data_IF_305006797819
#
_entry.id   IF_305006797819
#
_cell.length_a   1.000
_cell.length_b   1.000
_cell.length_c   1.000
_cell.angle_alpha   90.00
_cell.angle_beta   90.00
_cell.angle_gamma   90.00
#
_symmetry.space_group_name_H-M   'P 1'
#
loop_
_entity.id
_entity.type
_entity.pdbx_description
1 polymer ?
#
# COMPACT_ATOMS: atom_id res chain seq x y z
N UNK A 1 -17.60 11.27 16.32
CA UNK A 1 -15.92 10.47 16.79
C UNK A 1 -15.28 11.46 15.90
N UNK A 2 -13.82 11.55 16.24
CA UNK A 2 -12.67 12.68 15.75
C UNK A 2 -12.35 11.82 15.23
N UNK A 3 -11.45 12.49 14.10
CA UNK A 3 -10.31 11.70 13.35
C UNK A 3 -9.81 10.91 13.94
N UNK A 4 -8.81 11.51 15.64
CA UNK A 4 -7.99 11.14 16.04
C UNK A 4 -8.83 9.75 17.07
N UNK A 5 -10.33 9.65 17.21
CA UNK A 5 -10.54 8.57 18.27
C UNK A 5 -10.75 7.29 17.00
N UNK A 6 -11.11 7.95 15.49
CA UNK A 6 -11.17 7.13 14.29
C UNK A 6 -9.80 5.77 14.58
N UNK A 7 -8.19 6.77 14.41
CA UNK A 7 -7.50 6.10 13.81
C UNK A 7 -6.92 5.31 15.38
N UNK A 8 -7.13 5.82 16.83
CA UNK A 8 -6.86 4.66 17.95
C UNK A 8 -7.65 3.22 17.52
N UNK A 9 -8.79 3.81 17.49
CA UNK A 9 -9.54 2.38 17.30
C UNK A 9 -8.69 1.71 16.33
N UNK A 10 -8.54 2.42 15.16
CA UNK A 10 -7.89 1.44 13.97
C UNK A 10 -6.61 1.08 14.28
N UNK A 11 -6.15 1.37 15.04
CA UNK A 11 -4.68 0.76 15.86
C UNK A 11 -4.64 0.01 16.93
N UNK A 12 -5.55 -0.34 17.95
CA UNK A 12 -6.08 -0.75 19.00
C UNK A 12 -6.46 -2.13 17.15
N UNK A 13 -7.04 -2.19 16.90
CA UNK A 13 -8.00 -3.30 15.96
C UNK A 13 -6.63 -4.15 15.17
N UNK A 14 -5.96 -3.44 15.02
CA UNK A 14 -4.43 -3.37 14.22
C UNK A 14 -3.53 -4.28 15.42
N UNK A 15 -3.72 -4.04 16.33
CA UNK A 15 -2.64 -4.60 17.14
C UNK A 15 -3.44 -6.20 17.56
N UNK A 16 -4.93 -5.91 17.80
CA UNK A 16 -5.10 -7.48 17.57
C UNK A 16 -5.66 -7.96 16.37
N UNK A 17 -5.12 -8.28 15.14
CA UNK A 17 -4.92 -8.27 14.17
C UNK A 17 -3.72 -8.77 14.38
N UNK A 18 -2.61 -8.21 14.67
CA UNK A 18 -1.06 -8.96 14.53
C UNK A 18 -0.97 -9.85 15.15
N UNK A 19 -1.61 -9.58 16.91
CA UNK A 19 -1.67 -11.06 17.49
C UNK A 19 -2.44 -12.54 17.14
N UNK A 20 -3.51 -12.08 16.54
CA UNK A 20 -4.30 -13.34 15.38
C UNK A 20 -3.16 -13.53 14.31
N UNK A 21 -2.56 -12.89 14.02
CA UNK A 21 -1.57 -13.35 12.70
C UNK A 21 -0.92 -14.23 13.42
N UNK A 22 0.55 -13.46 14.22
CA UNK A 22 0.83 -14.25 15.39
C UNK A 22 0.96 -16.14 15.80
N UNK A 23 -0.88 -15.93 16.48
CA UNK A 23 -1.08 -17.24 16.89
C UNK A 23 -1.30 -17.99 15.58
N UNK A 24 -2.33 -17.45 14.56
CA UNK A 24 -2.30 -18.37 13.35
C UNK A 24 -0.70 -18.91 12.70
N UNK A 25 -0.03 -18.13 12.46
CA UNK A 25 1.76 -18.47 12.12
C UNK A 25 2.19 -19.67 13.26
N UNK A 26 1.90 -19.31 14.63
CA UNK A 26 2.36 -20.49 15.35
C UNK A 26 1.60 -21.64 15.30
N UNK A 27 0.51 -22.06 15.06
CA UNK A 27 -0.81 -23.19 15.40
C UNK A 27 -0.19 -23.31 13.39
N UNK A 28 -0.46 -23.01 12.70
CA UNK A 28 0.87 -23.75 11.23
C UNK A 28 1.87 -24.25 11.21
N UNK A 29 2.54 -23.73 12.30
CA UNK A 29 3.75 -24.74 12.78
C UNK A 29 3.69 -25.74 12.86
N UNK A 30 2.60 -25.87 14.55
CA UNK A 30 2.59 -27.28 15.13
C UNK A 30 1.77 -27.84 13.87
N UNK A 31 1.27 -27.99 13.63
CA UNK A 31 0.22 -28.45 12.27
C UNK A 31 1.15 -29.11 11.33
N UNK A 32 2.62 -28.34 10.95
CA UNK A 32 3.56 -28.62 9.74
C UNK A 32 4.33 -29.73 10.78
N UNK A 33 4.48 -29.65 12.07
CA UNK A 33 5.18 -30.42 13.02
C UNK A 33 4.40 -31.61 12.94
N UNK A 34 2.66 -32.07 13.48
CA UNK A 34 2.42 -32.94 13.88
C UNK A 34 2.18 -33.98 12.67
N UNK A 35 2.25 -33.66 11.46
CA UNK A 35 2.03 -34.29 10.55
C UNK A 35 3.06 -34.19 9.46
N UNK A 36 3.48 -35.55 8.77
CA UNK A 36 4.75 -35.49 8.09
C UNK A 36 4.72 -35.79 6.68
N UNK A 37 3.15 -35.72 6.16
CA UNK A 37 2.66 -35.42 4.61
C UNK A 37 2.12 -33.87 5.01
N UNK A 38 2.44 -33.03 4.51
CA UNK A 38 1.87 -31.72 4.37
C UNK A 38 0.39 -31.65 3.51
N UNK A 39 0.44 -32.27 2.04
CA UNK A 39 -0.10 -32.01 1.26
C UNK A 39 -1.58 -32.76 1.51
N UNK A 40 -1.95 -33.44 2.70
CA UNK A 40 -2.99 -33.79 3.23
C UNK A 40 -3.37 -33.24 4.71
N UNK A 41 -2.51 -32.38 4.96
CA UNK A 41 -2.74 -31.61 5.89
C UNK A 41 -3.94 -30.56 6.30
N UNK A 42 -5.25 -30.84 6.38
CA UNK A 42 -5.72 -30.15 6.45
C UNK A 42 -6.15 -28.67 7.54
N UNK A 43 -5.27 -29.34 8.82
CA UNK A 43 -5.03 -28.08 9.63
C UNK A 43 -4.04 -27.11 9.15
N UNK A 44 -2.70 -27.38 8.59
CA UNK A 44 -1.80 -26.51 8.23
C UNK A 44 -2.58 -25.77 6.78
N UNK A 45 -3.31 -26.42 6.53
CA UNK A 45 -4.16 -25.65 5.02
C UNK A 45 -5.06 -24.83 5.33
N UNK A 46 -5.83 -25.13 6.60
CA UNK A 46 -6.65 -24.07 6.90
C UNK A 46 -5.82 -23.28 7.66
N UNK A 47 -4.86 -23.04 8.53
CA UNK A 47 -4.10 -22.24 9.24
C UNK A 47 -3.38 -21.14 8.46
N UNK A 48 -3.08 -21.44 7.01
CA UNK A 48 -2.57 -21.17 6.20
C UNK A 48 -3.82 -19.74 5.41
N UNK A 49 -4.50 -20.25 5.53
CA UNK A 49 -6.10 -19.64 4.74
C UNK A 49 -5.92 -18.51 5.50
N UNK A 50 -6.39 -19.03 6.79
CA UNK A 50 -6.47 -18.04 8.00
C UNK A 50 -5.13 -17.17 7.94
N UNK A 51 -4.00 -16.98 8.24
CA UNK A 51 -2.85 -16.34 7.88
C UNK A 51 -3.10 -15.15 6.54
N UNK A 52 -3.29 -15.64 5.57
CA UNK A 52 -3.58 -15.00 4.41
C UNK A 52 -4.86 -13.68 4.45
N UNK A 53 -5.80 -14.26 5.16
CA UNK A 53 -7.33 -13.48 5.04
C UNK A 53 -6.77 -12.29 6.38
N UNK A 54 -6.05 -12.80 7.43
CA UNK A 54 -5.11 -12.00 8.40
C UNK A 54 -4.76 -10.93 8.04
N UNK A 55 -3.59 -11.37 7.03
CA UNK A 55 -2.69 -10.44 6.61
C UNK A 55 -3.63 -9.23 5.36
N UNK A 56 -4.23 -9.70 4.06
CA UNK A 56 -5.73 -9.07 3.61
C UNK A 56 -6.12 -7.94 4.86
N UNK A 57 -6.38 -8.01 5.94
CA UNK A 57 -7.06 -7.31 6.83
C UNK A 57 -6.54 -6.25 7.30
N UNK A 58 -5.21 -6.64 7.73
CA UNK A 58 -4.20 -5.87 8.17
C UNK A 58 -3.82 -4.47 7.16
N UNK A 59 -3.58 -5.27 5.75
CA UNK A 59 -3.56 -4.47 4.80
C UNK A 59 -4.53 -3.13 4.64
N UNK A 60 -5.85 -3.86 4.61
CA UNK A 60 -6.75 -3.32 4.74
C UNK A 60 -7.01 -1.54 5.98
N UNK A 61 -6.76 -2.25 6.92
CA UNK A 61 -6.41 -1.36 8.19
C UNK A 61 -5.48 -0.34 8.19
N UNK A 62 -4.46 -1.06 7.61
CA UNK A 62 -3.40 0.02 7.03
C UNK A 62 -3.79 1.39 6.26
N UNK A 63 -4.01 0.87 5.25
CA UNK A 63 -4.36 1.40 4.01
C UNK A 63 -5.84 2.60 4.46
N UNK A 64 -6.66 2.13 5.52
CA UNK A 64 -8.01 3.10 5.80
C UNK A 64 -7.05 3.72 6.98
N UNK A 65 -6.18 3.80 7.95
CA UNK A 65 -5.02 4.66 8.52
C UNK A 65 -4.56 5.88 7.90
N UNK A 66 -4.20 5.10 6.77
CA UNK A 66 -3.45 5.91 5.47
C UNK A 66 -3.94 7.25 4.99
N UNK A 67 -5.40 6.72 4.43
CA UNK A 67 -6.28 7.55 4.01
C UNK A 67 -6.91 8.67 5.35
N UNK A 68 -7.17 8.19 6.43
CA UNK A 68 -7.39 9.13 7.16
C UNK A 68 -6.85 10.07 7.87
N UNK A 69 -4.99 9.87 7.59
CA UNK A 69 -4.28 10.63 7.83
C UNK A 69 -3.58 11.31 6.84
N UNK A 70 -3.49 10.84 5.61
CA UNK A 70 -2.41 11.77 4.36
C UNK A 70 -3.51 12.99 4.54
N UNK A 71 -2.58 13.91 4.83
CA UNK A 71 -2.61 15.76 4.09
C UNK A 71 -3.24 15.42 2.19
N UNK A 72 -3.67 16.47 2.39
CA UNK A 72 -4.08 16.47 0.76
C UNK A 72 -2.85 17.14 0.15
N UNK A 73 -2.05 16.06 -0.86
CA UNK A 73 -0.86 16.64 -1.56
C UNK A 73 -1.36 17.35 -2.29
N UNK A 74 -0.73 18.97 -2.29
CA UNK A 74 -0.23 19.84 -3.14
C UNK A 74 -0.54 19.30 -4.66
N UNK A 75 -1.33 18.95 -5.21
CA UNK A 75 -1.15 19.42 -6.99
C UNK A 75 0.01 20.03 -7.28
N UNK A 76 0.58 19.57 -7.93
CA UNK A 76 2.08 20.62 -8.62
C UNK A 76 1.33 20.18 -9.97
N UNK A 77 0.70 21.65 -10.23
CA UNK A 77 0.36 22.05 -11.48
C UNK A 77 1.52 22.59 -12.28
N UNK A 78 1.56 21.21 -12.80
CA UNK A 78 2.93 21.58 -14.15
C UNK A 78 2.58 22.52 -14.37
N UNK A 79 3.16 23.83 -14.92
CA UNK A 79 2.82 25.05 -15.94
C UNK A 79 3.51 24.51 -16.78
N UNK A 80 2.47 25.24 -18.00
CA UNK A 80 2.90 24.04 -19.28
C UNK A 80 3.68 24.82 -20.31
N UNK A 81 5.43 24.42 -20.60
CA UNK A 81 5.98 25.07 -21.02
C UNK A 81 5.56 26.02 -22.32
N UNK A 82 5.89 26.93 -22.42
CA UNK A 82 5.11 27.79 -23.75
C UNK A 82 6.60 27.24 -24.41
N UNK A 83 5.82 27.00 -25.92
CA UNK A 83 6.31 26.29 -26.75
C UNK A 83 7.66 27.55 -27.82
N UNK A 84 8.71 27.67 -27.77
CA UNK A 84 9.80 28.23 -28.55
C UNK A 84 9.31 28.70 -29.78
N UNK A 85 8.86 30.25 -29.27
CA UNK A 85 8.66 30.84 -30.97
C UNK A 85 10.14 30.62 -32.00
N UNK A 86 9.66 29.79 -33.03
CA UNK A 86 10.74 29.67 -34.28
C UNK A 86 10.94 31.16 -34.51
N UNK A 87 12.00 31.70 -34.17
CA UNK A 87 13.33 32.77 -34.98
C UNK A 87 13.11 32.47 -36.44
N UNK A 88 12.24 33.18 -37.44
CA UNK A 88 12.58 33.20 -38.75
C UNK A 88 13.73 33.63 -38.90
N UNK A 89 14.43 32.41 -39.83
CA UNK A 89 16.00 32.43 -40.29
C UNK A 89 16.41 33.16 -41.84
N UNK A 90 15.58 34.02 -41.95
CA UNK A 90 15.73 34.74 -43.20
C UNK A 90 15.77 36.20 -43.46
N UNK A 91 17.04 36.52 -42.60
CA UNK A 91 17.31 38.18 -43.01
C UNK A 91 17.86 38.16 -44.32
N UNK A 92 18.00 38.56 -44.96
CA UNK A 92 19.05 38.55 -46.17
C UNK A 92 20.16 39.47 -46.09
N UNK A 93 21.38 39.00 -45.91
CA UNK A 93 22.66 39.42 -45.85
C UNK A 93 23.25 40.18 -46.87
N UNK A 94 23.19 41.33 -46.70
CA UNK A 94 23.74 42.29 -47.51
C UNK A 94 23.94 42.48 -48.68
N UNK A 95 22.97 43.00 -49.88
CA UNK A 95 23.79 43.76 -50.81
C UNK A 95 23.12 45.43 -50.14
N UNK A 96 24.06 46.48 -50.71
CA UNK A 96 24.55 47.05 -51.64
C UNK A 96 25.93 48.22 -51.51
N UNK A 97 26.95 47.60 -52.08
CA UNK A 97 28.17 49.22 -52.53
C UNK A 97 28.52 49.52 -51.07
#
# INVERSE_FOLDING_TARGET
MNVEEKVDRLRERLTEQRKKLEEASFEKGMAAEENKDLRENFAYDYWVSQEQLITARIFATLKEIEHLTKKPGTKIVKKAKAQPVERVRDLPKKKWL
#
